data_IF_529798889408
#
_entry.id   IF_529798889408
#
_cell.length_a   1.000
_cell.length_b   1.000
_cell.length_c   1.000
_cell.angle_alpha   90.00
_cell.angle_beta   90.00
_cell.angle_gamma   90.00
#
_symmetry.space_group_name_H-M   'P 1'
#
loop_
_entity.id
_entity.type
_entity.pdbx_description
1 polymer ?
#
# COMPACT_ATOMS: atom_id res chain seq x y z
N UNK A 1 4.56 26.85 2.29
CA UNK A 1 4.03 25.70 2.64
C UNK A 1 3.71 24.11 1.44
N UNK A 2 3.93 23.34 1.76
CA UNK A 2 3.62 22.87 1.03
C UNK A 2 1.91 22.37 0.49
N UNK A 3 1.34 23.02 -0.72
CA UNK A 3 0.00 22.72 -0.68
C UNK A 3 -0.96 21.64 -1.22
N UNK A 4 0.32 20.81 -1.90
CA UNK A 4 -0.34 19.53 -2.60
C UNK A 4 -0.74 18.13 -1.61
N UNK A 5 -1.29 18.57 -0.15
CA UNK A 5 -1.79 17.15 0.36
C UNK A 5 -2.83 16.90 -0.34
N UNK A 6 -3.20 15.32 -0.21
CA UNK A 6 -4.18 14.48 -0.35
C UNK A 6 -4.65 15.02 -2.02
N UNK A 7 -4.05 15.24 -2.95
CA UNK A 7 -3.77 15.16 -4.24
C UNK A 7 -2.96 13.93 -5.10
N UNK A 8 -3.55 13.12 -5.48
CA UNK A 8 -3.35 12.30 -6.72
C UNK A 8 -2.12 12.89 -7.16
N UNK A 9 -0.52 12.70 -8.03
CA UNK A 9 0.40 13.78 -8.82
C UNK A 9 0.79 12.28 -9.85
N UNK A 10 1.17 12.49 -10.52
CA UNK A 10 2.00 11.50 -11.32
C UNK A 10 3.89 11.93 -11.11
N UNK A 11 4.45 10.78 -10.47
CA UNK A 11 5.75 10.93 -9.94
C UNK A 11 6.59 12.12 -11.08
N UNK A 12 6.48 12.17 -12.15
CA UNK A 12 7.34 12.95 -13.35
C UNK A 12 6.88 14.19 -12.66
N UNK A 13 5.56 14.56 -13.17
CA UNK A 13 5.03 16.07 -13.16
C UNK A 13 5.22 16.55 -11.35
N UNK A 14 5.74 15.83 -10.61
CA UNK A 14 5.57 16.54 -9.11
C UNK A 14 7.08 16.91 -8.96
N UNK A 15 8.11 15.91 -9.68
CA UNK A 15 9.22 16.34 -9.90
C UNK A 15 9.80 17.16 -10.43
N UNK A 16 8.90 18.08 -11.26
CA UNK A 16 8.92 19.27 -12.24
C UNK A 16 8.47 20.33 -11.52
N UNK A 17 7.25 19.67 -10.06
CA UNK A 17 6.87 21.22 -9.87
C UNK A 17 7.88 22.23 -8.86
N UNK A 18 7.78 23.52 -8.73
CA UNK A 18 8.63 24.22 -8.46
C UNK A 18 8.80 24.61 -7.03
N UNK A 19 7.34 23.98 -6.81
CA UNK A 19 6.87 24.03 -4.98
C UNK A 19 8.13 22.97 -4.38
N UNK A 20 8.29 22.01 -5.01
CA UNK A 20 9.00 20.70 -4.40
C UNK A 20 9.94 20.50 -4.31
N UNK A 21 10.70 21.03 -5.88
CA UNK A 21 12.39 21.53 -6.12
C UNK A 21 12.70 22.47 -5.21
N UNK A 22 11.98 23.56 -5.06
CA UNK A 22 12.78 25.19 -4.01
C UNK A 22 12.56 24.53 -2.24
N UNK A 23 12.13 23.37 -2.12
CA UNK A 23 11.54 22.66 -0.44
C UNK A 23 12.64 21.43 -0.05
N UNK A 24 13.84 21.37 -0.54
CA UNK A 24 14.67 20.14 -0.29
C UNK A 24 14.47 19.43 1.38
N UNK A 25 14.19 20.74 1.96
CA UNK A 25 14.02 20.02 3.36
C UNK A 25 12.44 19.83 3.93
N UNK A 26 11.79 19.77 2.95
CA UNK A 26 10.49 19.51 3.70
C UNK A 26 10.59 17.67 3.66
N UNK A 27 9.41 17.45 4.15
CA UNK A 27 9.00 15.33 4.37
C UNK A 27 9.11 15.10 3.26
N UNK A 28 7.81 15.97 2.44
CA UNK A 28 7.52 15.13 1.31
C UNK A 28 8.68 14.75 0.09
N UNK A 29 9.95 15.89 0.02
CA UNK A 29 10.84 15.85 -1.07
C UNK A 29 11.76 14.31 -0.28
N UNK A 30 12.22 14.87 1.03
CA UNK A 30 13.37 13.57 1.58
C UNK A 30 12.53 12.47 1.37
N UNK A 31 11.12 12.15 1.83
CA UNK A 31 10.41 10.74 1.32
C UNK A 31 11.09 10.29 -0.07
N UNK A 32 10.70 11.46 -0.81
CA UNK A 32 10.64 10.83 -2.29
C UNK A 32 11.86 10.32 -2.71
N UNK A 33 13.46 11.35 -2.61
CA UNK A 33 14.40 10.72 -2.74
C UNK A 33 14.78 9.43 -1.82
N UNK A 34 14.22 9.21 -0.84
CA UNK A 34 14.77 8.11 0.17
C UNK A 34 13.73 6.85 -0.51
N UNK A 35 13.00 7.27 -1.11
CA UNK A 35 12.40 6.12 -1.52
C UNK A 35 12.70 5.78 -3.23
N UNK A 36 13.56 6.38 -3.48
CA UNK A 36 13.86 6.34 -4.77
C UNK A 36 14.99 6.00 -4.29
N UNK A 37 15.51 5.89 -3.67
CA UNK A 37 17.21 5.45 -3.11
C UNK A 37 17.01 3.79 -2.75
N UNK A 38 16.17 3.58 -1.92
CA UNK A 38 15.94 1.96 -1.65
C UNK A 38 15.26 1.76 -3.14
N UNK A 39 14.21 2.10 -4.26
CA UNK A 39 13.96 1.31 -4.86
C UNK A 39 15.28 1.00 -6.35
N UNK A 40 16.13 1.77 -6.53
CA UNK A 40 17.03 1.98 -7.20
C UNK A 40 17.90 0.93 -6.63
N UNK A 41 18.19 0.38 -5.45
CA UNK A 41 18.75 -0.77 -5.11
C UNK A 41 18.67 -2.07 -6.10
N UNK A 42 19.47 -2.24 -6.32
CA UNK A 42 20.03 -3.75 -7.27
C UNK A 42 18.99 -4.78 -6.91
N UNK A 43 19.25 -5.10 -5.20
CA UNK A 43 18.56 -6.50 -4.50
C UNK A 43 17.57 -6.00 -4.23
N UNK A 44 16.77 -4.43 -4.03
CA UNK A 44 15.16 -4.52 -3.80
C UNK A 44 14.62 -5.31 -4.38
N UNK A 45 13.32 -6.25 -3.64
CA UNK A 45 12.97 -7.66 -3.87
C UNK A 45 11.52 -6.92 -5.14
N UNK A 46 10.80 -6.24 -5.17
CA UNK A 46 9.96 -6.19 -5.99
C UNK A 46 10.68 -5.81 -7.53
N UNK A 47 10.27 -6.36 -8.26
CA UNK A 47 11.03 -6.23 -9.65
C UNK A 47 9.89 -5.32 -10.72
N UNK A 48 8.44 -5.29 -10.01
CA UNK A 48 7.61 -4.14 -10.35
C UNK A 48 7.57 -3.01 -9.94
N UNK A 49 7.66 -2.94 -9.11
CA UNK A 49 8.35 -1.23 -8.05
C UNK A 49 9.13 -0.88 -8.72
N UNK A 50 10.39 -1.51 -8.64
CA UNK A 50 11.74 -0.70 -9.28
C UNK A 50 11.37 -0.53 -10.94
N UNK A 51 10.97 -0.93 -11.87
CA UNK A 51 10.47 -0.71 -12.91
C UNK A 51 9.44 -0.01 -13.02
N UNK A 52 8.71 0.37 -12.08
CA UNK A 52 7.74 1.69 -11.97
C UNK A 52 8.00 3.29 -11.67
N UNK A 53 8.95 2.65 -10.80
CA UNK A 53 10.20 3.69 -10.41
C UNK A 53 10.96 4.39 -11.98
N UNK A 54 11.67 3.75 -12.44
CA UNK A 54 12.52 3.77 -13.29
C UNK A 54 11.94 4.94 -14.40
N UNK A 55 10.64 3.80 -14.64
CA UNK A 55 9.86 4.66 -16.05
C UNK A 55 9.10 5.67 -15.29
N UNK A 56 9.40 5.95 -14.35
CA UNK A 56 8.45 6.93 -14.00
C UNK A 56 6.66 7.14 -13.95
N UNK A 57 6.34 5.71 -14.04
CA UNK A 57 4.73 5.86 -13.88
C UNK A 57 3.99 5.57 -12.58
N UNK A 58 4.86 5.43 -11.70
CA UNK A 58 3.94 5.58 -10.20
C UNK A 58 3.69 6.91 -10.22
N UNK A 59 2.02 6.59 -9.27
CA UNK A 59 1.25 8.20 -8.92
C UNK A 59 1.78 8.08 -7.36
N UNK A 60 1.31 9.48 -6.85
CA UNK A 60 1.88 9.53 -5.37
C UNK A 60 1.02 10.57 -4.78
N UNK A 61 0.63 10.26 -3.49
CA UNK A 61 -0.27 11.30 -2.54
C UNK A 61 0.55 11.29 -1.44
N UNK A 62 0.65 12.13 -0.78
CA UNK A 62 0.78 12.70 0.62
C UNK A 62 -0.22 13.32 1.16
N UNK A 63 -0.09 12.64 2.33
CA UNK A 63 -1.46 12.85 3.92
C UNK A 63 -0.94 13.75 4.96
N UNK A 64 -1.42 14.56 5.31
CA UNK A 64 -0.78 15.17 6.40
C UNK A 64 -1.16 14.40 7.65
N UNK A 65 -0.55 15.03 8.90
CA UNK A 65 -0.99 14.24 10.10
C UNK A 65 -2.04 14.50 10.70
N UNK A 66 -2.57 15.59 10.26
CA UNK A 66 -3.75 16.11 11.33
C UNK A 66 -5.21 15.74 10.30
N UNK A 67 -5.25 15.16 9.15
CA UNK A 67 -6.21 15.09 7.95
C UNK A 67 -5.40 13.68 6.89
N UNK A 68 -4.87 12.61 7.93
CA UNK A 68 -4.10 11.59 6.83
C UNK A 68 -5.49 10.94 6.19
N UNK A 69 -6.86 10.49 6.83
CA UNK A 69 -7.87 9.70 5.83
C UNK A 69 -8.58 10.80 4.66
N UNK A 70 -8.63 11.19 5.00
CA UNK A 70 -9.45 12.94 4.09
C UNK A 70 -8.13 13.00 2.73
N UNK A 71 -6.83 13.02 2.81
CA UNK A 71 -5.96 13.15 1.86
C UNK A 71 -6.02 11.78 0.97
N UNK A 72 -5.54 10.77 1.66
CA UNK A 72 -5.83 9.71 1.25
C UNK A 72 -7.15 9.37 0.38
N UNK A 73 -8.35 9.66 1.28
CA UNK A 73 -9.84 9.26 0.44
C UNK A 73 -9.62 9.81 -1.38
N UNK A 74 -9.60 11.24 -0.98
CA UNK A 74 -9.57 12.34 -1.75
C UNK A 74 -8.47 11.56 -3.00
N UNK A 75 -6.84 11.28 -2.83
CA UNK A 75 -6.42 11.15 -3.95
C UNK A 75 -6.44 10.26 -4.35
N UNK A 76 -6.89 9.19 -3.65
CA UNK A 76 -6.87 7.37 -3.74
C UNK A 76 -8.40 7.66 -5.03
N UNK A 77 -9.08 8.35 -4.53
CA UNK A 77 -10.37 8.31 -5.71
C UNK A 77 -9.97 9.17 -6.89
N UNK A 78 -8.96 10.22 -6.69
CA UNK A 78 -8.63 10.57 -8.50
C UNK A 78 -7.28 9.32 -8.97
N UNK A 79 -6.90 8.88 -7.82
CA UNK A 79 -6.12 7.97 -8.85
C UNK A 79 -6.94 6.30 -9.63
N UNK A 80 -8.31 5.98 -9.06
CA UNK A 80 -8.68 5.24 -9.17
C UNK A 80 -9.41 5.59 -10.60
N UNK A 81 -10.34 7.05 -10.88
CA UNK A 81 -10.84 7.44 -11.82
C UNK A 81 -10.01 7.83 -12.89
N UNK A 82 -8.37 7.80 -12.64
CA UNK A 82 -7.56 7.79 -13.81
C UNK A 82 -7.39 6.35 -14.05
N UNK A 83 -7.48 5.75 -13.46
CA UNK A 83 -6.70 4.01 -14.09
C UNK A 83 -7.99 3.12 -14.77
N UNK A 84 -8.94 3.25 -13.87
CA UNK A 84 -10.12 2.70 -14.19
C UNK A 84 -10.84 2.24 -15.54
N UNK A 85 -10.47 3.49 -16.63
CA UNK A 85 -10.75 3.32 -17.81
C UNK A 85 -9.36 2.76 -18.58
N UNK A 86 -8.62 2.84 -18.13
CA UNK A 86 -6.88 2.14 -18.67
C UNK A 86 -7.35 0.46 -18.83
N UNK A 87 -7.34 -0.01 -19.93
CA UNK A 87 -7.20 -1.81 -20.00
C UNK A 87 -6.08 -2.16 -18.75
N UNK A 88 -6.43 -3.43 -18.28
CA UNK A 88 -6.03 -3.71 -17.30
C UNK A 88 -4.52 -4.38 -17.41
N UNK A 89 -3.70 -4.99 -18.65
CA UNK A 89 -2.64 -4.99 -18.86
C UNK A 89 -2.04 -3.70 -19.18
N UNK A 90 -2.35 -2.73 -19.61
CA UNK A 90 -1.78 -1.11 -19.64
C UNK A 90 -1.62 -0.50 -18.50
N UNK A 91 -2.36 -0.88 -17.05
CA UNK A 91 -2.77 -0.72 -15.87
C UNK A 91 -1.29 -1.14 -14.76
N UNK A 92 -1.08 -2.66 -15.25
CA UNK A 92 0.46 -2.74 -14.86
C UNK A 92 1.13 -1.97 -14.98
N UNK A 93 1.99 -1.65 -13.51
CA UNK A 93 3.20 -0.62 -12.83
C UNK A 93 2.89 0.78 -12.88
N UNK A 94 2.01 0.84 -12.71
CA UNK A 94 1.35 1.93 -12.52
C UNK A 94 0.60 2.00 -10.84
N UNK A 95 1.67 2.19 -9.66
CA UNK A 95 0.75 1.67 -8.54
C UNK A 95 0.66 3.35 -8.26
N UNK A 96 -0.16 3.09 -6.93
CA UNK A 96 -0.23 4.50 -5.92
C UNK A 96 0.68 4.11 -4.79
N UNK A 97 1.08 5.09 -4.83
CA UNK A 97 2.57 5.49 -3.72
C UNK A 97 1.54 6.53 -2.42
N UNK A 98 1.28 6.22 -1.59
CA UNK A 98 0.50 7.24 -0.42
C UNK A 98 1.85 6.95 0.69
N UNK A 99 2.37 8.17 0.59
CA UNK A 99 3.12 9.04 2.65
C UNK A 99 2.51 9.15 3.17
N UNK A 100 2.03 8.80 4.33
CA UNK A 100 1.49 9.32 5.76
C UNK A 100 2.61 10.13 6.40
N UNK A 101 2.55 11.00 6.60
CA UNK A 101 3.01 11.90 7.76
C UNK A 101 3.08 11.18 8.87
N UNK A 102 3.74 11.13 9.68
CA UNK A 102 3.85 10.13 10.85
C UNK A 102 4.71 10.24 11.93
N UNK A 103 4.96 10.51 12.93
CA UNK A 103 5.76 10.82 14.07
C UNK A 103 7.37 9.61 13.83
N UNK A 104 8.61 10.68 14.10
CA UNK A 104 8.84 8.98 13.59
C UNK A 104 9.71 8.30 14.69
N UNK A 105 9.06 9.23 15.81
CA UNK A 105 9.58 8.37 17.60
C UNK A 105 8.26 7.20 17.74
N UNK A 106 7.52 6.89 16.44
CA UNK A 106 6.32 5.55 16.99
C UNK A 106 7.17 4.28 17.01
N UNK A 107 6.78 3.21 17.87
CA UNK A 107 7.20 2.06 17.96
C UNK A 107 6.18 1.02 16.76
N UNK A 108 6.76 0.02 16.27
CA UNK A 108 6.38 -0.66 14.96
C UNK A 108 4.82 -0.95 15.11
N UNK A 109 4.45 -1.32 16.64
CA UNK A 109 2.78 -1.41 17.03
C UNK A 109 2.40 -0.53 16.67
N UNK A 110 3.03 0.94 16.74
CA UNK A 110 2.04 1.98 16.54
C UNK A 110 1.87 2.58 15.70
N UNK A 111 3.10 2.49 14.85
CA UNK A 111 2.51 2.63 13.44
C UNK A 111 1.67 1.95 12.67
N UNK A 112 1.83 0.33 12.93
CA UNK A 112 0.77 -0.83 12.31
C UNK A 112 -0.69 -0.31 12.68
N UNK A 113 -0.80 -0.18 14.07
CA UNK A 113 -2.23 0.40 14.54
C UNK A 113 -2.56 1.58 13.88
N UNK A 114 -2.22 2.71 13.83
CA UNK A 114 -2.57 3.85 13.13
C UNK A 114 -3.02 3.53 11.99
N UNK A 115 -2.12 2.70 10.93
CA UNK A 115 -2.57 2.15 9.51
C UNK A 115 -3.75 1.81 9.08
N UNK A 116 -4.04 0.68 10.24
CA UNK A 116 -5.29 0.40 10.25
C UNK A 116 -6.45 1.10 10.64
N UNK A 117 -6.50 1.74 11.40
CA UNK A 117 -7.14 2.74 12.13
C UNK A 117 -7.37 4.13 10.75
N UNK A 118 -6.27 4.29 9.77
CA UNK A 118 -6.33 5.33 8.94
C UNK A 118 -7.51 4.59 7.41
N UNK A 119 -6.84 3.35 7.51
CA UNK A 119 -7.63 2.53 6.23
C UNK A 119 -9.23 2.07 6.81
N UNK A 120 -9.84 2.25 7.69
CA UNK A 120 -10.67 2.16 7.86
C UNK A 120 -11.52 3.03 8.31
N UNK A 121 -11.17 4.64 8.33
CA UNK A 121 -11.38 5.85 8.09
C UNK A 121 -11.46 5.99 6.62
N UNK A 122 -10.62 5.75 5.72
CA UNK A 122 -10.57 5.78 4.66
C UNK A 122 -12.06 5.01 4.40
N UNK A 123 -12.12 4.11 4.24
CA UNK A 123 -13.31 3.38 3.91
C UNK A 123 -14.45 3.78 4.00
N UNK A 124 -14.48 4.24 6.16
CA UNK A 124 -15.53 5.16 5.88
C UNK A 124 -15.95 7.03 5.19
N UNK A 125 -14.90 6.61 3.63
CA UNK A 125 -15.57 7.99 3.33
C UNK A 125 -15.32 7.56 2.00
N UNK A 126 -15.40 6.26 1.38
CA UNK A 126 -15.70 5.98 0.51
C UNK A 126 -16.82 6.30 -0.44
N UNK A 127 -16.51 6.88 -2.03
CA UNK A 127 -17.73 7.31 -2.43
C UNK A 127 -18.79 6.48 -3.06
N UNK A 128 -18.66 4.94 -2.93
CA UNK A 128 -19.33 3.77 -3.57
C UNK A 128 -19.75 3.22 -2.25
N UNK A 129 -20.67 2.42 -2.40
CA UNK A 129 -20.96 1.37 -1.61
C UNK A 129 -20.29 -0.24 -2.02
N UNK A 130 -19.73 -0.84 -0.59
CA UNK A 130 -18.81 -2.29 -1.04
C UNK A 130 -19.29 -3.01 -1.89
N UNK A 131 -18.67 -3.59 -2.85
CA UNK A 131 -18.85 -4.32 -4.17
C UNK A 131 -19.76 -5.55 -3.75
N UNK A 132 -20.47 -6.16 -4.27
CA UNK A 132 -21.68 -7.17 -3.57
C UNK A 132 -20.64 -8.18 -4.05
N UNK A 133 -19.73 -8.37 -4.99
CA UNK A 133 -19.15 -9.51 -5.38
C UNK A 133 -17.56 -9.98 -4.68
N UNK A 134 -17.00 -8.88 -4.02
CA UNK A 134 -16.42 -9.15 -2.72
C UNK A 134 -16.84 -9.17 -1.09
N UNK A 135 -16.49 -10.57 -0.73
CA UNK A 135 -16.82 -10.40 0.76
C UNK A 135 -16.64 -9.74 1.33
N UNK A 136 -17.46 -9.77 2.59
CA UNK A 136 -17.60 -8.33 3.66
C UNK A 136 -16.07 -8.46 4.87
N UNK A 137 -16.32 -10.13 5.15
CA UNK A 137 -15.27 -10.51 6.02
C UNK A 137 -13.61 -10.24 5.48
N UNK A 138 -12.79 -9.64 6.51
CA UNK A 138 -11.66 -10.21 5.79
C UNK A 138 -10.83 -11.47 5.98
N UNK A 139 -11.63 -12.15 7.04
CA UNK A 139 -11.25 -13.46 6.75
C UNK A 139 -11.83 -14.57 5.74
N UNK A 140 -12.56 -14.14 4.76
CA UNK A 140 -12.59 -14.57 3.72
C UNK A 140 -11.51 -14.37 2.66
N UNK A 141 -11.24 -15.34 2.26
CA UNK A 141 -9.75 -16.09 1.22
C UNK A 141 -10.09 -15.14 -0.11
N UNK A 142 -11.04 -14.56 -0.77
CA UNK A 142 -11.40 -13.52 -1.27
C UNK A 142 -11.78 -12.25 -0.98
N UNK A 143 -11.93 -12.42 -0.01
CA UNK A 143 -11.86 -10.47 0.54
C UNK A 143 -10.15 -9.37 0.27
N UNK A 144 -10.56 -8.49 -0.28
CA UNK A 144 -9.44 -7.04 -0.80
C UNK A 144 -10.14 -6.13 -0.06
N UNK A 145 -9.26 -5.38 0.07
CA UNK A 145 -10.15 -3.59 0.59
C UNK A 145 -10.74 -3.24 -0.91
N UNK A 146 -11.56 -2.26 -1.01
CA UNK A 146 -12.73 -1.98 -1.61
C UNK A 146 -12.02 -0.76 -1.77
N UNK A 147 -12.06 0.66 -2.60
CA UNK A 147 -12.77 1.70 -2.54
C UNK A 147 -12.72 2.61 -3.86
N UNK A 148 -14.43 3.14 -3.68
CA UNK A 148 -14.58 3.46 -5.10
C UNK A 148 -15.29 2.38 -6.19
N UNK A 149 -15.31 1.60 -5.28
CA UNK A 149 -15.84 0.02 -6.00
C UNK A 149 -14.89 -1.16 -6.77
N UNK A 150 -13.33 -0.34 -6.36
CA UNK A 150 -12.30 -1.22 -7.15
C UNK A 150 -11.59 -1.77 -5.91
N UNK A 151 -11.35 -3.53 -6.42
CA UNK A 151 -10.68 -4.13 -5.30
C UNK A 151 -8.85 -3.58 -4.95
N UNK A 152 -8.71 -3.47 -4.32
CA UNK A 152 -7.26 -2.92 -3.90
C UNK A 152 -6.71 -3.98 -3.10
N UNK A 153 -5.04 -4.32 -3.60
CA UNK A 153 -4.17 -4.61 -2.71
C UNK A 153 -3.52 -3.85 -1.98
N UNK A 154 -3.51 -3.48 -1.04
CA UNK A 154 -2.83 -2.36 0.08
C UNK A 154 -1.56 -3.17 0.71
N UNK A 155 -0.05 -2.88 0.14
CA UNK A 155 0.86 -3.11 0.51
C UNK A 155 1.25 -1.94 1.85
N UNK A 156 1.51 -2.06 2.70
CA UNK A 156 1.69 -1.14 3.98
C UNK A 156 2.96 -1.58 4.64
N UNK A 157 3.91 -0.35 4.78
CA UNK A 157 5.60 -0.24 5.06
C UNK A 157 5.50 0.42 6.05
N UNK A 158 6.70 0.07 6.99
CA UNK A 158 6.62 0.84 8.27
C UNK A 158 8.45 1.41 8.41
N UNK A 159 8.58 2.18 8.78
CA UNK A 159 9.81 3.04 9.58
C UNK A 159 9.79 1.45 10.24
N UNK A 160 9.50 1.85 11.61
CA UNK A 160 9.94 0.44 12.10
C UNK A 160 10.21 -1.12 11.66
N UNK A 161 10.29 -1.26 11.11
CA UNK A 161 11.07 -2.81 10.47
C UNK A 161 11.97 -2.86 10.18
N UNK A 162 12.69 -3.97 11.61
CA UNK A 162 14.03 -4.25 11.07
C UNK A 162 14.30 -5.76 10.32
N UNK A 163 13.54 -6.40 10.67
CA UNK A 163 13.99 -7.62 10.02
C UNK A 163 13.33 -7.49 8.36
N UNK A 164 11.78 -7.47 8.26
CA UNK A 164 10.97 -7.46 7.24
C UNK A 164 11.49 -6.09 6.34
N UNK A 165 12.60 -5.81 6.34
CA UNK A 165 13.49 -4.68 5.39
C UNK A 165 12.76 -4.25 4.10
N UNK A 166 12.73 -5.45 3.48
CA UNK A 166 11.37 -5.14 2.57
C UNK A 166 9.97 -4.33 2.42
N UNK A 167 9.84 -4.30 3.33
CA UNK A 167 8.46 -3.66 4.41
C UNK A 167 8.75 -2.52 5.00
N UNK A 168 10.51 -1.89 4.87
CA UNK A 168 10.91 -0.42 5.18
C UNK A 168 10.75 0.41 3.78
N UNK A 169 10.33 1.90 3.71
CA UNK A 169 10.32 2.38 2.37
C UNK A 169 11.04 3.79 3.16
N UNK A 170 11.04 3.79 4.17
CA UNK A 170 11.60 5.17 4.48
C UNK A 170 11.36 5.77 5.90
N UNK A 171 11.53 6.85 6.27
CA UNK A 171 10.94 7.45 7.74
C UNK A 171 9.67 7.78 8.03
N UNK A 172 8.58 7.64 6.98
CA UNK A 172 7.37 7.66 7.32
C UNK A 172 6.62 6.22 6.96
N UNK A 173 5.07 6.00 7.34
CA UNK A 173 4.68 5.18 6.60
C UNK A 173 4.39 5.59 5.47
N UNK A 174 4.26 4.24 4.29
CA UNK A 174 4.52 4.20 3.06
C UNK A 174 3.05 2.98 2.48
N UNK A 175 2.17 3.35 1.80
CA UNK A 175 0.81 2.40 1.26
C UNK A 175 1.52 2.17 -0.14
N UNK A 176 1.74 0.94 -0.43
CA UNK A 176 1.56 0.62 -2.11
C UNK A 176 0.57 -0.45 -2.54
N UNK A 177 -0.28 0.70 -3.18
CA UNK A 177 -1.70 0.14 -3.29
C UNK A 177 -1.40 0.51 -5.01
N UNK A 178 -1.96 -1.06 -5.30
CA UNK A 178 -2.31 -1.35 -7.21
C UNK A 178 -3.81 -2.01 -6.80
N UNK A 179 -4.04 -2.02 -8.23
CA UNK A 179 -5.95 -3.21 -8.87
C UNK A 179 -5.76 -3.97 -8.37
N UNK A 180 -6.66 -4.63 -7.11
CA UNK A 180 -5.94 -5.91 -7.03
C UNK A 180 -6.25 -7.11 -8.80
N UNK A 181 -6.64 -6.61 -9.23
CA UNK A 181 -6.64 -7.61 -10.52
C UNK A 181 -4.96 -7.64 -11.34
N UNK A 182 -4.39 -6.95 -11.25
CA UNK A 182 -3.37 -6.38 -11.95
C UNK A 182 -2.27 -7.45 -11.38
N UNK A 183 -2.30 -7.98 -10.03
CA UNK A 183 -1.73 -9.14 -9.94
C UNK A 183 -2.11 -10.70 -10.19
N UNK A 184 -3.08 -10.69 -10.09
CA UNK A 184 -4.06 -11.79 -11.13
C UNK A 184 -3.14 -12.14 -12.75
N UNK A 185 -3.22 -10.58 -13.21
CA UNK A 185 -2.33 -11.18 -14.59
C UNK A 185 -1.01 -11.02 -14.63
N UNK A 186 0.11 -10.79 -13.02
CA UNK A 186 1.46 -10.87 -13.86
C UNK A 186 1.96 -12.11 -13.16
N UNK A 187 1.18 -12.28 -11.66
CA UNK A 187 1.62 -13.41 -10.67
C UNK A 187 0.35 -14.22 -10.45
N UNK A 188 -0.45 -15.03 -11.32
CA UNK A 188 -1.50 -15.84 -11.63
C UNK A 188 -0.59 -16.96 -10.33
N UNK A 189 -1.81 -17.87 -9.84
CA UNK A 189 -1.46 -18.82 -9.33
C UNK A 189 -1.62 -20.15 -10.24
N UNK A 190 -2.71 -19.48 -11.22
CA UNK A 190 -2.47 -20.60 -12.68
C UNK A 190 -2.18 -20.86 -13.72
N UNK A 191 -1.03 -19.78 -13.35
CA UNK A 191 -0.03 -20.02 -14.84
C UNK A 191 1.80 -19.97 -13.78
N UNK A 192 2.31 -20.96 -15.06
CA UNK A 192 3.88 -21.23 -14.84
C UNK A 192 4.40 -19.68 -14.27
N UNK A 193 4.14 -19.43 -15.32
CA UNK A 193 4.88 -17.98 -15.59
C UNK A 193 4.83 -17.26 -14.23
N UNK A 194 3.23 -16.80 -13.84
CA UNK A 194 3.01 -15.94 -12.64
C UNK A 194 3.35 -17.04 -11.21
N UNK A 195 3.69 -18.45 -10.87
CA UNK A 195 4.34 -19.08 -10.21
C UNK A 195 6.23 -18.53 -10.24
N UNK A 196 6.42 -18.73 -11.49
CA UNK A 196 7.85 -18.44 -12.07
C UNK A 196 8.03 -17.16 -11.06
N UNK A 197 7.34 -15.99 -11.72
CA UNK A 197 7.36 -14.10 -11.08
C UNK A 197 7.04 -14.26 -9.53
N UNK A 198 6.54 -14.94 -8.76
CA UNK A 198 6.21 -14.84 -7.35
C UNK A 198 7.45 -15.50 -6.64
N UNK A 199 7.88 -16.76 -6.58
CA UNK A 199 8.90 -17.75 -6.82
C UNK A 199 10.02 -16.98 -6.66
N UNK A 200 10.60 -15.96 -7.54
CA UNK A 200 11.75 -15.35 -8.25
C UNK A 200 11.44 -13.91 -6.54
N UNK A 201 10.08 -13.37 -6.90
CA UNK A 201 9.86 -12.47 -5.68
C UNK A 201 10.48 -12.55 -4.53
N UNK A 202 9.55 -14.24 -4.33
CA UNK A 202 10.18 -14.40 -2.93
C UNK A 202 11.37 -14.64 -2.19
N UNK A 203 12.20 -15.01 -3.19
CA UNK A 203 13.85 -15.42 -3.04
C UNK A 203 14.44 -14.19 -2.82
N UNK A 204 14.50 -13.42 -3.51
CA UNK A 204 14.41 -12.27 -3.06
C UNK A 204 14.61 -11.19 -2.11
N UNK A 205 13.11 -11.44 -1.67
CA UNK A 205 12.50 -10.74 -0.42
C UNK A 205 12.89 -11.83 0.68
N UNK A 206 13.86 -13.09 0.87
CA UNK A 206 14.58 -14.10 1.38
C UNK A 206 15.53 -13.36 1.58
N UNK A 207 16.36 -12.93 0.31
CA UNK A 207 17.86 -12.23 0.37
C UNK A 207 17.45 -10.86 0.75
N UNK A 208 16.81 -9.98 0.71
CA UNK A 208 17.03 -8.56 1.14
C UNK A 208 16.25 -8.59 2.61
N UNK A 209 15.67 -9.32 2.98
CA UNK A 209 15.58 -9.50 4.55
C UNK A 209 16.41 -10.49 5.57
N UNK A 210 17.36 -10.45 4.75
CA UNK A 210 18.64 -11.52 5.74
C UNK A 210 18.16 -12.76 5.66
N UNK A 211 17.46 -13.76 5.00
CA UNK A 211 16.84 -14.65 5.42
C UNK A 211 14.91 -15.09 5.98
N UNK A 212 14.73 -13.71 6.66
CA UNK A 212 13.54 -13.96 7.01
C UNK A 212 12.76 -13.54 5.96
N UNK A 213 11.77 -14.70 5.76
CA UNK A 213 10.61 -14.86 5.06
C UNK A 213 9.44 -14.31 5.92
N UNK A 214 8.62 -13.75 5.46
CA UNK A 214 7.38 -13.83 6.20
C UNK A 214 6.05 -15.16 5.54
N UNK A 215 5.44 -15.66 7.09
CA UNK A 215 4.38 -16.77 6.76
C UNK A 215 3.41 -16.57 6.11
N UNK A 216 2.79 -15.20 5.69
CA UNK A 216 1.76 -14.76 5.34
C UNK A 216 1.69 -14.67 3.94
N UNK A 217 2.95 -15.15 2.98
CA UNK A 217 2.76 -14.79 1.16
C UNK A 217 2.46 -15.87 0.49
N UNK A 218 1.16 -15.89 0.60
CA UNK A 218 0.55 -16.88 0.03
C UNK A 218 -0.26 -16.39 -1.68
N UNK A 219 -1.06 -16.90 -2.12
CA UNK A 219 -2.21 -16.89 -3.33
C UNK A 219 -3.06 -16.59 -2.71
N UNK A 220 -3.57 -15.54 -3.20
CA UNK A 220 -5.00 -15.07 -3.34
C UNK A 220 -6.40 -16.21 -3.67
N UNK A 221 -7.18 -16.37 -2.61
CA UNK A 221 -8.31 -17.26 -3.04
C UNK A 221 -7.88 -19.08 -2.49
N UNK A 222 -6.88 -18.72 -1.87
CA UNK A 222 -6.29 -20.11 -1.70
C UNK A 222 -6.68 -20.11 0.04
N UNK A 223 -7.21 -21.22 0.36
CA UNK A 223 -7.53 -21.90 1.27
C UNK A 223 -6.45 -21.24 2.86
N UNK A 224 -7.28 -20.79 3.96
CA UNK A 224 -6.12 -20.65 4.85
C UNK A 224 -4.94 -19.06 4.71
N UNK A 225 -5.26 -18.56 3.48
CA UNK A 225 -4.39 -17.19 3.13
C UNK A 225 -5.74 -16.68 2.77
N UNK A 226 -5.30 -15.17 4.00
CA UNK A 226 -5.95 -14.20 4.42
C UNK A 226 -5.41 -12.76 3.56
N UNK A 227 -5.75 -11.97 2.76
CA UNK A 227 -5.32 -10.88 1.92
C UNK A 227 -4.87 -10.14 2.63
N UNK A 228 -5.47 -10.00 4.08
CA UNK A 228 -4.86 -8.55 5.15
C UNK A 228 -3.49 -8.59 5.92
N UNK A 229 -3.07 -10.22 5.71
CA UNK A 229 -2.00 -10.74 6.49
C UNK A 229 -0.99 -9.87 5.36
N UNK A 230 -0.72 -10.19 4.23
CA UNK A 230 0.04 -9.61 3.68
C UNK A 230 0.34 -7.67 3.46
N UNK A 231 -1.01 -7.41 3.96
CA UNK A 231 -1.12 -5.88 3.85
C UNK A 231 -0.23 -5.14 4.41
N UNK A 232 0.07 -5.95 6.57
CA UNK A 232 0.94 -5.90 7.09
C UNK A 232 1.42 -6.76 7.77
N UNK A 233 2.55 -7.29 7.17
CA UNK A 233 3.77 -8.23 7.66
C UNK A 233 4.25 -7.83 8.95
N UNK A 234 4.23 -8.92 10.04
CA UNK A 234 4.18 -8.84 11.26
C UNK A 234 6.04 -9.27 11.85
N UNK A 235 6.64 -9.23 13.01
CA UNK A 235 8.07 -9.59 13.07
C UNK A 235 7.76 -9.07 14.84
N UNK A 236 8.94 -9.35 15.49
CA UNK A 236 8.98 -9.27 16.74
C UNK A 236 8.55 -7.83 17.29
N UNK A 237 8.14 -7.43 17.77
CA UNK A 237 7.37 -6.20 17.92
C UNK A 237 6.42 -5.41 17.20
N UNK A 238 5.76 -6.16 16.65
CA UNK A 238 4.70 -5.87 15.79
C UNK A 238 3.24 -5.57 16.81
N UNK A 239 2.24 -5.44 16.07
CA UNK A 239 0.87 -5.27 16.34
C UNK A 239 0.21 -7.06 17.10
N UNK A 240 0.65 -8.05 16.05
CA UNK A 240 -0.12 -8.92 15.84
C UNK A 240 -1.09 -9.31 16.19
N UNK A 241 -2.22 -8.79 15.68
CA UNK A 241 -3.75 -8.63 15.92
C UNK A 241 -4.08 -10.68 15.74
N UNK A 242 -4.56 -10.72 16.13
CA UNK A 242 -5.26 -12.08 15.71
C UNK A 242 -6.45 -12.47 14.70
N UNK A 243 -6.86 -11.21 14.73
CA UNK A 243 -8.06 -11.26 13.35
C UNK A 243 -8.01 -9.60 12.51
N UNK A 244 -8.05 -9.18 12.03
CA UNK A 244 -7.85 -8.46 10.60
C UNK A 244 -8.54 -7.05 11.43
N UNK A 245 -8.00 -6.08 12.11
CA UNK A 245 -8.31 -4.46 12.51
C UNK A 245 -9.40 -3.84 11.79
N UNK A 246 -10.00 -3.86 10.69
CA UNK A 246 -10.58 -3.59 9.43
C UNK A 246 -12.21 -3.90 9.71
N UNK A 247 -12.85 -3.85 9.20
CA UNK A 247 -14.23 -4.06 9.81
C UNK A 247 -15.08 -2.94 8.43
N UNK A 248 -15.87 -4.05 7.29
CA UNK A 248 -16.42 -3.46 6.56
C UNK A 248 -17.85 -3.04 7.00
N UNK A 249 -18.53 -3.27 7.60
CA UNK A 249 -19.42 -2.86 8.48
C UNK A 249 -19.37 -1.53 8.92
N UNK A 250 -19.62 -0.39 8.71
CA UNK A 250 -19.40 0.59 9.88
C UNK A 250 -20.40 0.39 10.67
N UNK A 251 -19.60 0.08 12.06
CA UNK A 251 -20.64 -0.45 13.42
C UNK A 251 -21.49 0.20 13.52
N UNK A 252 -22.72 -0.27 13.61
CA UNK A 252 -23.81 0.88 14.59
C UNK A 252 -23.69 1.03 15.36
N UNK A 253 -23.77 2.65 15.80
CA UNK A 253 -23.57 3.42 17.19
C UNK A 253 -24.58 2.56 17.73
N UNK A 254 -24.23 2.02 18.68
CA UNK A 254 -24.62 0.85 19.66
C UNK A 254 -25.29 1.96 20.43
N UNK A 255 -27.06 1.76 20.36
CA UNK A 255 -28.19 2.36 20.91
C UNK A 255 -28.00 1.32 22.56
N UNK A 256 -27.79 2.07 23.48
CA UNK A 256 -27.43 1.80 24.87
C UNK A 256 -29.36 1.92 25.06
N UNK A 257 -29.97 0.45 25.30
CA UNK A 257 -30.97 1.16 25.82
C UNK A 257 -30.75 1.04 27.81
#
# INVERSE_FOLDING_TARGET
MFTGYGHCYRLDALELADEHVHNQHHWTHKTIEHFKQTLANPDFPCLFGRKAVSARTCHIIFARASQLADDIARGLADYIRTVAPIPLKQRIGHPLLVFLQTDPASTLAEQQRLAWAVLQQVHARDPQPWPNEVPQDPHDARWAFCFAGMPLFVNMSFPGHRLMKSRNLGQHIAFVINPRESFDEVASAGTESGQRIRARIRERVRHYNDGVMPDSLGFFGQDDNFEWQQYQLQEPGSLNPARCPFHTATAEPMIEN
#
